data_IF_532803268046
#
_entry.id   IF_532803268046
#
_cell.length_a   1.000
_cell.length_b   1.000
_cell.length_c   1.000
_cell.angle_alpha   90.00
_cell.angle_beta   90.00
_cell.angle_gamma   90.00
#
_symmetry.space_group_name_H-M   'P 1'
#
loop_
_entity.id
_entity.type
_entity.pdbx_description
1 polymer ?
#
# COMPACT_ATOMS: atom_id res chain seq x y z
N UNK A 1 8.90 -8.17 4.30
CA UNK A 1 7.85 -8.74 4.41
C UNK A 1 7.15 -6.98 4.93
N UNK A 2 8.13 -6.31 6.10
CA UNK A 2 7.07 -5.21 6.49
C UNK A 2 7.79 -3.92 6.77
N UNK A 3 7.69 -3.10 5.78
CA UNK A 3 8.33 -1.69 6.23
C UNK A 3 7.59 -1.09 7.22
N UNK A 4 7.55 -0.30 8.07
CA UNK A 4 6.60 1.24 8.97
C UNK A 4 7.55 2.02 8.55
N UNK A 5 6.53 2.71 8.09
CA UNK A 5 6.58 4.54 7.98
C UNK A 5 6.46 5.31 9.43
N UNK A 6 7.52 6.13 9.79
CA UNK A 6 7.38 6.68 10.95
C UNK A 6 8.32 6.04 12.39
N UNK A 7 8.00 5.90 13.83
CA UNK A 7 8.33 5.44 14.60
C UNK A 7 7.74 4.04 14.83
N UNK A 8 9.16 3.14 15.06
CA UNK A 8 8.86 1.44 15.37
C UNK A 8 8.13 0.98 16.86
N UNK A 9 8.94 2.38 17.66
CA UNK A 9 8.88 2.28 19.42
C UNK A 9 7.27 2.83 19.43
N UNK A 10 6.75 1.98 20.76
CA UNK A 10 5.35 2.65 21.23
C UNK A 10 5.48 4.43 22.08
N UNK A 11 6.88 4.66 21.94
CA UNK A 11 6.88 5.78 22.33
C UNK A 11 6.43 7.07 21.81
N UNK A 12 5.71 8.06 22.17
CA UNK A 12 4.80 9.35 21.57
C UNK A 12 4.47 8.64 19.91
N UNK A 13 4.20 7.73 19.67
CA UNK A 13 3.89 7.45 18.42
C UNK A 13 2.14 7.79 18.37
N UNK A 14 1.38 7.64 19.29
CA UNK A 14 0.04 7.42 19.32
C UNK A 14 -0.58 6.18 19.03
N UNK A 15 -2.12 6.27 18.54
CA UNK A 15 -2.80 5.24 17.66
C UNK A 15 -2.79 3.93 16.47
N UNK A 16 -2.22 5.38 15.58
CA UNK A 16 -1.55 4.95 14.00
C UNK A 16 -0.42 4.16 13.69
N UNK A 17 -0.25 3.44 13.22
CA UNK A 17 0.64 2.74 12.58
C UNK A 17 0.69 2.81 10.99
N UNK A 18 1.72 3.54 9.99
CA UNK A 18 1.53 3.36 8.42
C UNK A 18 2.19 2.10 8.18
N UNK A 19 2.09 1.65 7.09
CA UNK A 19 3.34 0.60 6.32
C UNK A 19 3.13 0.03 5.52
N UNK A 20 3.64 -0.52 4.41
CA UNK A 20 3.45 -1.36 3.32
C UNK A 20 4.28 -3.01 3.51
N UNK A 21 3.40 -3.82 2.60
CA UNK A 21 4.00 -4.97 2.55
C UNK A 21 4.81 -5.03 1.17
N UNK A 22 5.48 -6.73 1.40
CA UNK A 22 6.72 -6.29 0.38
C UNK A 22 6.92 -7.79 0.77
N UNK A 23 7.05 -8.91 -0.86
CA UNK A 23 6.90 -10.44 -0.84
C UNK A 23 8.26 -10.66 -0.10
N UNK A 24 8.64 -11.91 -0.49
CA UNK A 24 9.51 -12.96 -0.58
C UNK A 24 10.90 -12.45 -1.31
N UNK A 25 10.93 -12.01 -2.20
CA UNK A 25 11.50 -11.22 -3.01
C UNK A 25 11.95 -9.71 -3.21
N UNK A 26 11.14 -9.12 -2.18
CA UNK A 26 11.70 -7.88 -2.09
C UNK A 26 10.62 -7.19 -2.45
N UNK A 27 9.54 -7.67 -3.31
CA UNK A 27 9.13 -6.41 -4.08
C UNK A 27 7.43 -6.15 -3.23
N UNK A 28 7.03 -4.89 -3.72
CA UNK A 28 5.99 -4.08 -2.53
C UNK A 28 4.56 -4.69 -3.49
N UNK A 29 4.01 -5.37 -2.07
CA UNK A 29 2.29 -6.27 -2.55
C UNK A 29 1.60 -4.31 -2.31
N UNK A 30 0.74 -4.76 -3.64
CA UNK A 30 0.02 -3.62 -3.77
C UNK A 30 -1.16 -3.18 -2.87
N UNK A 31 -1.07 -1.98 -2.05
CA UNK A 31 -1.92 -1.77 -1.24
C UNK A 31 -3.09 -2.00 -1.14
N UNK A 32 -3.88 -1.93 -2.47
CA UNK A 32 -5.41 -2.38 -2.80
C UNK A 32 -5.52 -3.60 -2.88
N UNK A 33 -4.35 -4.61 -3.17
CA UNK A 33 -4.80 -5.88 -2.75
C UNK A 33 -4.83 -6.54 -1.58
N UNK A 34 -3.80 -5.85 -0.33
CA UNK A 34 -4.16 -6.19 0.85
C UNK A 34 -5.22 -5.75 1.56
N UNK A 35 -5.84 -3.92 1.17
CA UNK A 35 -7.02 -4.12 1.30
C UNK A 35 -8.14 -4.90 0.81
N UNK A 36 -8.35 -5.47 0.06
CA UNK A 36 -9.18 -6.20 -0.29
C UNK A 36 -9.44 -7.82 0.21
N UNK A 37 -8.15 -8.12 0.66
CA UNK A 37 -8.06 -9.32 1.35
C UNK A 37 -8.10 -9.20 2.49
N UNK A 38 -7.84 -7.49 3.51
CA UNK A 38 -8.56 -7.73 4.36
C UNK A 38 -9.96 -7.37 4.18
N UNK A 39 -10.73 -7.16 3.21
CA UNK A 39 -11.83 -6.61 3.85
C UNK A 39 -12.76 -8.01 3.31
N UNK A 40 -12.26 -8.98 2.37
CA UNK A 40 -12.84 -10.39 2.56
C UNK A 40 -12.45 -11.39 4.34
N UNK A 41 -11.60 -10.70 4.97
CA UNK A 41 -11.62 -11.08 6.36
C UNK A 41 -11.77 -10.12 7.65
N UNK A 42 -12.79 -9.15 7.03
CA UNK A 42 -13.61 -8.37 7.83
C UNK A 42 -12.52 -7.13 8.75
N UNK A 43 -11.85 -6.90 8.49
CA UNK A 43 -10.50 -6.03 8.78
C UNK A 43 -10.95 -5.15 8.10
N UNK A 44 -11.32 -3.83 8.27
CA UNK A 44 -11.24 -2.61 8.10
C UNK A 44 -9.75 -1.08 7.82
N UNK A 45 -9.05 -1.61 6.60
CA UNK A 45 -7.57 -0.65 6.63
C UNK A 45 -8.35 0.97 6.00
N UNK A 46 -7.41 1.39 5.95
CA UNK A 46 -7.24 3.02 5.33
C UNK A 46 -5.71 2.83 4.20
N UNK A 47 -6.38 2.97 3.10
CA UNK A 47 -5.13 3.06 2.10
C UNK A 47 -5.17 4.02 1.10
N UNK A 48 -4.33 4.62 0.41
CA UNK A 48 -4.09 5.78 -0.32
C UNK A 48 -3.12 6.12 -0.65
N UNK A 49 -2.72 7.63 -1.25
CA UNK A 49 -1.41 7.74 -1.49
C UNK A 49 -1.49 9.01 0.27
N UNK A 50 0.17 9.81 0.20
CA UNK A 50 0.57 10.95 0.94
C UNK A 50 -0.57 11.99 0.50
N UNK A 51 -1.28 12.55 1.47
CA UNK A 51 -1.78 13.67 0.51
C UNK A 51 -0.70 14.93 1.39
N UNK A 52 0.50 14.71 1.82
CA UNK A 52 1.54 15.97 2.08
C UNK A 52 2.27 16.04 0.70
N UNK A 53 2.58 16.84 -0.29
CA UNK A 53 4.07 17.03 -0.68
C UNK A 53 5.28 16.30 0.17
N UNK A 54 6.03 15.62 -0.48
CA UNK A 54 7.29 15.30 -0.03
C UNK A 54 7.30 14.20 0.76
N UNK A 55 6.51 13.66 0.94
CA UNK A 55 5.77 12.71 2.36
C UNK A 55 6.10 11.45 1.63
N UNK A 56 5.32 11.34 0.35
CA UNK A 56 5.15 10.02 -0.56
C UNK A 56 6.44 9.42 -0.79
N UNK A 57 7.13 10.63 -1.07
CA UNK A 57 8.60 10.65 -2.40
C UNK A 57 9.49 10.21 -1.12
N UNK A 58 9.69 10.60 -0.14
CA UNK A 58 10.52 10.08 1.49
C UNK A 58 9.79 8.78 1.58
N UNK A 59 8.51 8.68 1.80
CA UNK A 59 8.08 7.35 1.78
C UNK A 59 8.47 5.57 1.03
N UNK A 60 8.31 6.44 -0.26
CA UNK A 60 8.40 5.74 -1.35
C UNK A 60 9.35 5.28 -2.31
N UNK A 61 10.30 6.03 -1.75
CA UNK A 61 12.11 6.52 -2.42
C UNK A 61 11.45 7.13 -4.19
N UNK A 62 10.62 7.89 -4.07
CA UNK A 62 10.38 8.32 -5.26
C UNK A 62 12.05 9.77 -5.59
N UNK A 63 11.98 9.87 -6.98
CA UNK A 63 13.06 10.42 -7.42
C UNK A 63 12.68 11.54 -7.98
N UNK A 64 13.48 12.45 -8.24
CA UNK A 64 13.18 13.49 -9.53
C UNK A 64 12.90 13.16 -10.69
N UNK A 65 13.62 12.34 -11.46
CA UNK A 65 13.28 11.46 -12.14
C UNK A 65 12.34 11.37 -12.56
N UNK A 66 11.43 10.27 -11.25
CA UNK A 66 10.32 9.41 -11.05
C UNK A 66 8.77 10.63 -11.37
N UNK A 67 9.03 11.69 -10.85
CA UNK A 67 8.19 13.06 -10.93
C UNK A 67 7.79 13.67 -12.01
N UNK A 68 9.18 13.77 -12.71
CA UNK A 68 9.30 13.97 -14.09
C UNK A 68 8.63 13.09 -14.88
N UNK A 69 8.97 11.77 -15.08
CA UNK A 69 8.27 10.93 -15.90
C UNK A 69 6.57 10.86 -15.81
N UNK A 70 6.45 11.54 -14.72
CA UNK A 70 4.79 11.60 -14.08
C UNK A 70 4.51 12.67 -15.04
N UNK A 71 5.03 14.13 -14.81
CA UNK A 71 5.00 15.25 -16.00
C UNK A 71 4.95 14.67 -17.16
N UNK A 72 5.93 13.87 -17.73
CA UNK A 72 5.98 13.72 -19.28
C UNK A 72 4.59 13.28 -19.44
N UNK A 73 4.14 12.26 -18.83
CA UNK A 73 3.06 11.67 -19.62
C UNK A 73 1.71 12.22 -19.41
N UNK A 74 2.01 13.65 -19.22
CA UNK A 74 1.07 14.92 -19.86
C UNK A 74 0.35 15.45 -18.87
N UNK A 75 -0.80 16.51 -19.15
CA UNK A 75 -1.89 16.96 -18.17
C UNK A 75 -2.99 16.15 -17.72
N UNK A 76 -3.31 15.26 -17.79
CA UNK A 76 -4.31 14.35 -17.99
C UNK A 76 -4.06 13.48 -17.52
N UNK A 77 -3.10 13.35 -16.71
CA UNK A 77 -1.98 12.27 -15.60
C UNK A 77 -2.98 12.38 -14.35
N UNK A 78 -3.60 10.86 -13.40
CA UNK A 78 -4.26 10.82 -12.71
C UNK A 78 -3.12 9.65 -11.79
N UNK A 79 -3.80 9.20 -10.62
CA UNK A 79 -2.82 8.62 -9.78
C UNK A 79 -2.92 7.32 -10.26
N UNK A 80 -3.85 6.63 -11.20
CA UNK A 80 -3.61 5.04 -11.28
C UNK A 80 -2.61 5.35 -12.09
N UNK A 81 -2.62 6.45 -13.13
CA UNK A 81 -1.58 6.13 -14.43
C UNK A 81 0.23 6.38 -13.91
N UNK A 82 0.34 7.52 -12.63
CA UNK A 82 1.45 8.04 -11.76
C UNK A 82 2.07 6.58 -11.65
N UNK A 83 1.31 5.51 -10.75
CA UNK A 83 1.27 4.50 -10.22
C UNK A 83 1.89 3.48 -11.18
N UNK A 84 1.41 3.30 -12.02
CA UNK A 84 1.94 2.44 -13.40
C UNK A 84 3.26 2.82 -13.11
N UNK A 85 3.83 4.10 -13.89
CA UNK A 85 4.99 4.38 -14.44
C UNK A 85 5.89 4.05 -13.21
N UNK A 86 5.43 4.56 -12.05
CA UNK A 86 6.24 4.22 -10.90
C UNK A 86 6.95 3.09 -10.72
N UNK A 87 5.47 1.82 -10.55
CA UNK A 87 6.08 0.97 -10.21
C UNK A 87 7.07 0.13 -11.04
N UNK A 88 6.49 0.69 -12.77
CA UNK A 88 7.42 -0.18 -13.66
C UNK A 88 8.78 0.47 -13.70
N UNK A 89 9.41 1.85 -12.75
CA UNK A 89 10.56 2.38 -12.61
C UNK A 89 11.07 2.14 -11.45
N UNK A 90 11.29 1.20 -10.48
CA UNK A 90 11.42 0.65 -10.00
C UNK A 90 11.14 -0.04 -8.41
N UNK A 91 10.24 -0.51 -8.92
CA UNK A 91 8.38 -1.40 -7.89
C UNK A 91 8.40 -0.36 -6.68
N UNK A 92 7.97 0.83 -7.23
CA UNK A 92 7.73 1.50 -6.03
C UNK A 92 6.18 1.83 -6.12
N UNK A 93 6.00 2.52 -4.84
CA UNK A 93 4.50 2.81 -4.47
C UNK A 93 4.09 4.41 -4.65
N UNK A 94 2.61 4.46 -5.27
CA UNK A 94 2.58 5.80 -4.72
C UNK A 94 1.20 6.05 -3.35
N UNK A 95 1.62 4.85 -2.40
CA UNK A 95 0.72 4.61 -1.45
C UNK A 95 1.25 3.87 -0.11
N UNK A 96 -0.07 4.07 0.65
CA UNK A 96 0.60 3.16 1.99
C UNK A 96 -0.52 2.82 3.22
N UNK A 97 -0.60 1.74 3.22
CA UNK A 97 -1.69 1.41 4.29
C UNK A 97 -1.52 1.97 5.81
N UNK A 98 -2.85 2.50 6.62
CA UNK A 98 -2.79 3.38 7.60
C UNK A 98 -3.72 2.44 8.23
N UNK A 99 -3.19 1.53 9.59
CA UNK A 99 -3.81 0.81 10.57
C UNK A 99 -4.32 2.00 11.78
N UNK A 100 -5.53 2.32 11.89
CA UNK A 100 -5.29 3.11 13.22
C UNK A 100 -6.36 2.41 14.21
N UNK A 101 -5.85 2.73 15.18
CA UNK A 101 -6.10 1.99 16.34
C UNK A 101 -6.94 2.89 17.61
N UNK A 102 -8.04 2.55 17.75
CA UNK A 102 -9.14 3.47 18.81
C UNK A 102 -9.16 2.71 20.29
N UNK A 103 -10.19 3.79 21.21
CA UNK A 103 -11.18 3.04 22.17
C UNK A 103 -11.50 1.79 21.85
N UNK A 104 -12.13 1.67 20.60
CA UNK A 104 -13.16 0.11 20.48
C UNK A 104 -12.06 -0.62 20.17
N UNK A 105 -10.80 -0.39 20.05
CA UNK A 105 -10.04 -1.52 19.58
C UNK A 105 -9.76 -2.52 20.68
N UNK A 106 -9.66 -3.73 20.86
CA UNK A 106 -9.18 -4.83 21.93
C UNK A 106 -8.13 -5.40 21.17
N UNK A 107 -7.76 -6.18 22.36
CA UNK A 107 -6.41 -7.22 21.50
C UNK A 107 -6.96 -8.39 20.81
N UNK A 108 -7.81 -8.92 20.80
CA UNK A 108 -8.35 -9.76 19.27
C UNK A 108 -8.47 -9.38 17.91
N UNK A 109 -8.98 -8.04 18.34
CA UNK A 109 -8.49 -6.94 16.90
C UNK A 109 -7.28 -6.76 16.35
N UNK A 110 -6.69 -6.78 17.42
CA UNK A 110 -5.02 -6.35 17.16
C UNK A 110 -4.90 -7.96 16.42
N UNK A 111 -4.92 -8.81 17.06
CA UNK A 111 -4.29 -10.20 16.97
C UNK A 111 -5.04 -11.01 15.93
N UNK A 112 -6.09 -10.58 15.35
CA UNK A 112 -6.70 -11.02 14.02
C UNK A 112 -5.50 -10.30 13.02
N UNK A 113 -5.83 -8.70 12.87
CA UNK A 113 -4.64 -7.85 12.25
C UNK A 113 -3.47 -8.29 11.95
N UNK A 114 -2.82 -9.29 13.45
CA UNK A 114 -1.45 -10.11 12.97
C UNK A 114 -1.09 -11.42 12.48
N UNK A 115 -2.46 -12.17 12.59
CA UNK A 115 -2.91 -12.98 11.57
C UNK A 115 -3.01 -12.88 10.48
N UNK A 116 -3.47 -12.23 9.85
CA UNK A 116 -3.85 -11.53 8.54
C UNK A 116 -2.56 -10.92 7.89
N UNK A 117 -1.50 -10.00 8.39
CA UNK A 117 -0.35 -9.98 8.46
C UNK A 117 0.62 -11.05 7.85
N UNK A 118 0.86 -12.35 8.75
CA UNK A 118 1.29 -13.07 8.75
C UNK A 118 0.77 -14.01 7.88
N UNK A 119 -0.30 -14.00 7.05
CA UNK A 119 -0.54 -14.82 5.61
C UNK A 119 0.19 -14.21 4.94
N UNK A 120 0.76 -13.04 4.80
CA UNK A 120 1.90 -12.71 3.61
C UNK A 120 2.96 -13.17 3.65
N UNK A 121 3.64 -13.96 4.47
CA UNK A 121 4.96 -14.08 4.69
C UNK A 121 5.51 -14.57 3.36
N UNK A 122 5.26 -15.73 3.17
CA UNK A 122 5.47 -16.27 2.22
C UNK A 122 4.85 -17.04 0.95
N UNK A 123 4.21 -15.43 0.51
CA UNK A 123 3.34 -14.79 -0.48
C UNK A 123 3.90 -14.68 -1.37
N UNK A 124 3.80 -14.25 -2.33
CA UNK A 124 4.54 -13.83 -4.15
C UNK A 124 3.07 -13.04 -4.64
N UNK A 125 3.63 -11.54 -5.38
CA UNK A 125 2.69 -10.68 -5.96
C UNK A 125 1.97 -12.26 -6.67
N UNK A 126 2.54 -12.86 -7.14
CA UNK A 126 2.12 -14.11 -8.33
C UNK A 126 1.21 -14.37 -7.24
N UNK A 127 1.34 -15.39 -6.64
CA UNK A 127 -0.10 -15.95 -5.49
C UNK A 127 -0.94 -15.30 -5.09
N UNK A 128 -0.05 -14.10 -4.70
CA UNK A 128 -1.39 -13.07 -4.00
C UNK A 128 -2.74 -12.68 -5.05
N UNK A 129 -1.98 -12.35 -6.30
CA UNK A 129 -3.31 -12.11 -7.36
C UNK A 129 -2.56 -10.37 -7.58
N UNK A 130 -2.79 -9.79 -9.03
CA UNK A 130 -2.38 -8.92 -9.14
C UNK A 130 -4.15 -7.80 -9.33
N UNK A 131 -4.05 -6.60 -8.58
CA UNK A 131 -5.11 -5.12 -8.32
C UNK A 131 -4.59 -4.24 -9.82
N UNK A 132 -5.25 -4.27 -11.00
CA UNK A 132 -5.05 -3.66 -11.87
C UNK A 132 -6.06 -2.93 -11.90
N UNK A 133 -6.23 -1.52 -12.65
CA UNK A 133 -7.42 -0.33 -12.81
C UNK A 133 -7.75 0.08 -14.64
N UNK A 134 -8.91 -0.63 -14.69
CA UNK A 134 -9.47 0.16 -16.29
C UNK A 134 -9.25 1.27 -16.26
N UNK A 135 -9.16 2.22 -16.95
CA UNK A 135 -8.78 3.58 -16.91
C UNK A 135 -10.18 4.21 -17.66
N UNK A 136 -10.61 3.41 -18.69
CA UNK A 136 -11.98 3.32 -19.65
C UNK A 136 -12.77 3.18 -19.02
N UNK A 137 -13.59 2.49 -18.02
CA UNK A 137 -14.07 1.69 -17.34
C UNK A 137 -14.49 2.71 -16.27
N UNK A 138 -13.04 3.17 -15.27
CA UNK A 138 -12.92 3.43 -13.92
C UNK A 138 -13.11 2.42 -13.28
N UNK A 139 -13.00 0.87 -13.05
CA UNK A 139 -13.23 -0.43 -12.34
C UNK A 139 -11.76 -0.71 -11.98
N UNK A 140 -11.81 -0.90 -10.67
CA UNK A 140 -10.90 -2.00 -10.47
C UNK A 140 -10.91 -3.43 -10.82
N UNK A 141 -10.01 -4.26 -11.32
CA UNK A 141 -10.00 -5.77 -11.68
C UNK A 141 -9.11 -6.26 -11.24
N UNK A 142 -9.57 -7.33 -10.66
CA UNK A 142 -8.76 -7.97 -9.86
C UNK A 142 -8.78 -9.25 -9.87
N UNK A 143 -6.91 -9.92 -9.76
CA UNK A 143 -7.05 -10.93 -10.35
C UNK A 143 -6.63 -12.23 -9.31
N UNK A 144 -7.17 -13.58 -9.79
CA UNK A 144 -6.55 -14.80 -9.15
C UNK A 144 -8.08 -14.85 -8.09
N UNK A 145 -9.26 -15.70 -8.53
CA UNK A 145 -10.14 -16.41 -7.92
C UNK A 145 -10.08 -18.51 -7.99
#
# INVERSE_FOLDING_TARGET
>A
MVRIYGPTSGEMRGGTITLNFYDPEGHLVDYRRVEELASVEGISLRTGCFCNPGTGEIAEDLTAEDMLAGLEAGPDINLVRFMEIIQHRGNKSAGAIRISMGLATNFSDIYRFVQFAASFRDQTNISLGEVTFDIETCRVIRGGS
#
